data_IF_826107068424
#
_entry.id   IF_826107068424
#
_cell.length_a   1.000
_cell.length_b   1.000
_cell.length_c   1.000
_cell.angle_alpha   90.00
_cell.angle_beta   90.00
_cell.angle_gamma   90.00
#
_symmetry.space_group_name_H-M   'P 1'
#
loop_
_entity.id
_entity.type
_entity.pdbx_description
1 polymer ?
#
# COMPACT_ATOMS: atom_id res chain seq x y z
N UNK A 1 -2.74 -35.40 -39.88
CA UNK A 1 -2.86 -35.84 -38.45
C UNK A 1 -2.88 -34.39 -37.48
N UNK A 2 -3.80 -33.58 -36.93
CA UNK A 2 -4.57 -32.16 -36.33
C UNK A 2 -3.10 -31.94 -35.09
N UNK A 3 -3.01 -30.36 -35.28
CA UNK A 3 -2.31 -29.87 -34.01
C UNK A 3 -3.29 -29.84 -32.76
N UNK A 4 -1.98 -30.31 -31.89
CA UNK A 4 -2.94 -30.59 -30.31
C UNK A 4 -3.47 -29.37 -29.82
N UNK A 5 -4.89 -30.18 -28.86
CA UNK A 5 -5.48 -28.64 -28.57
C UNK A 5 -4.84 -28.01 -27.33
N UNK A 6 -5.14 -26.25 -27.52
CA UNK A 6 -4.89 -25.52 -26.44
C UNK A 6 -5.65 -25.70 -24.98
N UNK A 7 -5.33 -25.82 -24.04
CA UNK A 7 -6.11 -25.82 -22.90
C UNK A 7 -6.39 -24.82 -22.46
N UNK A 8 -8.06 -25.36 -22.16
CA UNK A 8 -9.36 -24.40 -22.11
C UNK A 8 -9.25 -23.76 -20.16
N UNK A 9 -10.26 -22.73 -20.09
CA UNK A 9 -9.82 -22.05 -18.73
C UNK A 9 -10.19 -22.21 -17.62
N UNK A 10 -9.79 -23.87 -17.26
CA UNK A 10 -10.35 -24.68 -16.15
C UNK A 10 -9.69 -25.23 -15.32
N UNK A 11 -8.30 -24.83 -14.73
CA UNK A 11 -7.60 -25.55 -13.58
C UNK A 11 -7.09 -24.34 -12.54
N UNK A 12 -8.47 -23.84 -12.16
CA UNK A 12 -7.91 -23.36 -11.13
C UNK A 12 -8.95 -24.01 -9.69
N UNK A 13 -8.94 -24.96 -9.74
CA UNK A 13 -9.97 -26.12 -8.67
C UNK A 13 -8.62 -27.35 -8.45
N UNK A 14 -7.82 -27.19 -8.05
CA UNK A 14 -6.69 -28.05 -7.48
C UNK A 14 -5.13 -27.36 -6.27
N UNK A 15 -5.87 -26.69 -5.63
CA UNK A 15 -4.99 -26.13 -4.65
C UNK A 15 -5.94 -26.52 -3.38
N UNK A 16 -5.78 -27.55 -3.36
CA UNK A 16 -6.47 -28.19 -2.04
C UNK A 16 -4.93 -29.06 -1.47
N UNK A 17 -4.20 -28.48 -0.67
CA UNK A 17 -2.66 -28.67 -0.48
C UNK A 17 -2.24 -27.79 0.98
N UNK A 18 -2.92 -26.62 1.62
CA UNK A 18 -1.94 -26.13 2.36
C UNK A 18 -2.96 -26.39 3.78
N UNK A 19 -1.66 -27.05 4.02
CA UNK A 19 -1.70 -27.57 5.68
C UNK A 19 -1.38 -26.25 6.68
N UNK A 20 -2.39 -25.64 7.09
CA UNK A 20 -2.33 -24.71 7.76
C UNK A 20 -1.66 -24.78 9.36
N UNK A 21 -1.21 -25.81 9.84
CA UNK A 21 -0.68 -26.59 10.98
C UNK A 21 0.03 -26.15 11.92
N UNK A 22 0.87 -25.25 10.95
CA UNK A 22 2.35 -25.07 12.03
C UNK A 22 2.86 -23.97 11.21
N UNK A 23 2.11 -22.71 11.20
CA UNK A 23 2.43 -21.46 11.08
C UNK A 23 2.50 -20.58 12.11
N UNK A 24 3.66 -20.92 13.17
CA UNK A 24 4.36 -20.08 13.90
C UNK A 24 4.76 -18.78 13.56
N UNK A 25 4.30 -17.77 13.74
CA UNK A 25 4.61 -16.50 13.68
C UNK A 25 4.95 -15.31 12.43
N UNK A 26 4.23 -15.80 11.46
CA UNK A 26 4.02 -15.03 10.08
C UNK A 26 2.35 -15.10 9.80
N UNK A 27 2.02 -14.05 10.35
CA UNK A 27 0.78 -13.64 9.57
C UNK A 27 1.50 -12.97 8.43
N UNK A 28 2.30 -13.94 7.00
CA UNK A 28 2.23 -13.69 5.91
C UNK A 28 1.12 -12.10 5.24
N UNK A 29 0.97 -11.01 5.24
CA UNK A 29 0.37 -10.13 4.73
C UNK A 29 0.06 -10.66 3.45
N UNK A 30 -1.49 -11.12 3.13
CA UNK A 30 -1.71 -11.75 1.23
C UNK A 30 -1.20 -10.32 0.68
N UNK A 31 -0.90 -11.11 -0.30
CA UNK A 31 0.28 -10.27 -1.26
C UNK A 31 -1.07 -9.49 -2.60
N UNK A 32 -1.04 -8.06 -2.55
CA UNK A 32 -2.13 -7.86 -3.73
C UNK A 32 -1.94 -7.94 -4.67
N UNK A 33 -0.69 -7.95 -4.95
CA UNK A 33 -0.81 -8.48 -6.63
C UNK A 33 0.09 -10.06 -6.66
N UNK A 34 0.79 -10.57 -5.91
CA UNK A 34 1.74 -11.46 -5.71
C UNK A 34 3.00 -11.60 -5.84
N UNK A 35 3.33 -10.29 -6.23
CA UNK A 35 5.27 -10.00 -6.31
C UNK A 35 5.19 -8.86 -5.68
N UNK A 36 6.40 -8.20 -5.31
CA UNK A 36 6.38 -6.72 -5.08
C UNK A 36 6.94 -5.84 -6.28
N UNK A 37 6.17 -4.77 -6.33
CA UNK A 37 6.01 -4.10 -7.34
C UNK A 37 6.59 -2.44 -7.07
N UNK A 38 7.55 -2.01 -7.50
CA UNK A 38 7.70 -0.46 -7.51
C UNK A 38 6.83 0.27 -8.36
N UNK A 39 6.45 1.57 -8.33
CA UNK A 39 5.28 2.38 -9.08
C UNK A 39 5.84 3.46 -9.02
N UNK A 40 5.63 4.00 -10.15
CA UNK A 40 5.42 5.67 -9.80
C UNK A 40 3.74 6.18 -9.11
N UNK A 41 4.11 7.02 -8.90
CA UNK A 41 2.89 8.29 -8.54
C UNK A 41 1.39 8.11 -9.63
N UNK A 42 1.90 8.15 -10.75
CA UNK A 42 0.86 7.90 -11.95
C UNK A 42 0.50 6.56 -12.04
N UNK A 43 1.20 5.15 -12.20
CA UNK A 43 1.10 3.93 -12.28
C UNK A 43 0.33 3.76 -11.10
N UNK A 44 0.46 4.41 -9.84
CA UNK A 44 -0.44 3.84 -8.53
C UNK A 44 -1.53 4.65 -8.96
N UNK A 45 -1.99 5.46 -10.02
CA UNK A 45 -3.38 6.20 -9.79
C UNK A 45 -3.99 5.38 -11.19
N UNK A 46 -3.21 5.13 -12.28
CA UNK A 46 -4.01 4.60 -13.28
C UNK A 46 -4.28 2.78 -12.93
N UNK A 47 -3.05 2.37 -11.99
CA UNK A 47 -3.94 0.70 -11.71
C UNK A 47 -4.49 0.35 -10.77
N UNK A 48 -4.27 1.45 -9.89
CA UNK A 48 -5.43 1.43 -8.24
C UNK A 48 -5.80 2.23 -7.95
N UNK A 49 -6.47 2.92 -9.14
CA UNK A 49 -7.26 4.28 -8.34
C UNK A 49 -7.06 5.16 -7.35
N UNK A 50 -5.89 5.50 -6.98
CA UNK A 50 -5.38 6.35 -5.72
C UNK A 50 -4.01 7.25 -5.98
N UNK A 51 -5.04 8.17 -6.21
CA UNK A 51 -4.01 9.74 -6.00
C UNK A 51 -3.24 9.91 -5.01
N UNK A 52 -2.12 10.08 -4.67
CA UNK A 52 -0.96 10.82 -3.54
C UNK A 52 -1.60 12.24 -3.66
N UNK A 53 -1.81 13.07 -2.67
CA UNK A 53 -1.80 14.46 -2.95
C UNK A 53 -1.12 14.73 -2.39
N UNK A 54 -0.41 14.84 -0.83
CA UNK A 54 0.31 15.40 -0.37
C UNK A 54 1.36 14.49 0.64
N UNK A 55 2.56 14.49 0.99
CA UNK A 55 3.17 14.21 2.00
C UNK A 55 3.63 15.23 3.09
N UNK A 56 3.02 16.10 3.85
CA UNK A 56 3.60 16.96 4.54
C UNK A 56 4.08 16.69 5.87
N UNK A 57 5.12 17.61 6.44
CA UNK A 57 5.97 17.83 7.67
C UNK A 57 5.16 18.73 8.32
N UNK A 58 4.47 18.42 9.30
CA UNK A 58 3.77 19.10 9.97
C UNK A 58 4.28 19.00 11.79
N UNK A 59 3.11 20.12 12.25
CA UNK A 59 3.34 20.09 13.82
C UNK A 59 4.91 20.33 14.56
N UNK A 60 5.20 21.20 13.44
CA UNK A 60 6.80 22.07 13.93
C UNK A 60 8.13 20.47 13.39
N UNK A 61 8.16 19.56 12.75
CA UNK A 61 8.40 18.60 12.34
C UNK A 61 8.30 16.79 12.99
N UNK A 62 6.82 17.12 13.99
CA UNK A 62 6.72 15.84 14.82
C UNK A 62 5.82 15.26 14.02
N UNK A 63 5.44 15.45 13.10
CA UNK A 63 4.30 14.75 12.49
C UNK A 63 4.06 15.09 10.58
N UNK A 64 3.76 13.16 10.23
CA UNK A 64 3.65 13.36 8.50
C UNK A 64 2.37 13.54 8.37
N UNK A 65 1.49 14.42 7.58
CA UNK A 65 0.01 14.47 6.88
C UNK A 65 0.69 13.68 5.51
N UNK A 66 -0.52 12.37 5.47
CA UNK A 66 -0.54 11.45 4.25
C UNK A 66 -2.23 12.22 4.00
N UNK A 67 -1.94 12.61 2.60
CA UNK A 67 -3.24 12.87 1.92
C UNK A 67 -3.26 12.25 0.43
N UNK A 68 -3.94 11.06 0.60
CA UNK A 68 -4.34 10.80 -0.73
C UNK A 68 -5.82 10.61 -1.37
N UNK A 69 -6.25 10.64 -2.59
CA UNK A 69 -7.38 10.61 -3.03
C UNK A 69 -7.82 9.25 -3.28
N UNK A 70 -8.92 8.79 -3.24
CA UNK A 70 -9.31 7.21 -3.85
C UNK A 70 -10.23 7.90 -5.66
N UNK A 71 -10.10 7.62 -6.19
CA UNK A 71 -10.18 8.54 -8.02
C UNK A 71 -11.20 7.38 -8.27
N UNK A 72 -10.75 6.14 -8.07
CA UNK A 72 -11.44 4.63 -8.50
C UNK A 72 -11.88 3.52 -7.32
N UNK A 73 -13.00 3.55 -7.00
CA UNK A 73 -13.22 3.12 -6.14
C UNK A 73 -12.81 1.01 -5.89
N UNK A 74 -13.48 0.60 -7.44
CA UNK A 74 -13.26 -1.03 -7.81
C UNK A 74 -11.71 -1.47 -7.56
N UNK A 75 -10.60 -0.23 -8.14
CA UNK A 75 -9.50 -0.60 -8.02
C UNK A 75 -8.73 -0.05 -7.24
N UNK A 76 -9.53 0.47 -5.88
CA UNK A 76 -8.69 1.06 -4.79
C UNK A 76 -8.52 -0.25 -3.56
N UNK A 77 -9.93 -0.83 -3.91
CA UNK A 77 -10.36 -2.05 -2.65
C UNK A 77 -9.09 -3.26 -2.54
N UNK A 78 -9.01 -3.31 -3.72
CA UNK A 78 -7.69 -4.66 -3.34
C UNK A 78 -6.46 -4.05 -2.45
N UNK A 79 -6.35 -2.76 -2.64
CA UNK A 79 -4.78 -2.65 -2.10
C UNK A 79 -5.60 -1.94 -0.28
N UNK A 80 -6.73 -1.08 0.12
CA UNK A 80 -7.19 -0.07 0.99
C UNK A 80 -8.09 -1.09 1.56
N UNK A 81 -8.47 -2.47 1.22
CA UNK A 81 -9.99 -3.18 1.76
C UNK A 81 -9.22 -4.02 2.69
N UNK A 82 -8.02 -3.72 3.62
CA UNK A 82 -7.86 -4.48 4.45
C UNK A 82 -6.74 -3.50 5.01
N UNK A 83 -6.47 -3.81 7.03
CA UNK A 83 -5.53 -3.75 7.51
C UNK A 83 -3.97 -4.11 7.59
N UNK A 84 -3.52 -4.90 6.62
CA UNK A 84 -2.49 -5.34 6.35
C UNK A 84 -1.77 -4.58 5.34
N UNK A 85 -2.37 -3.95 4.25
CA UNK A 85 -2.12 -2.96 3.40
C UNK A 85 -2.53 -1.33 3.35
N UNK A 86 -2.87 -1.19 4.35
CA UNK A 86 -2.70 0.49 5.07
C UNK A 86 -1.15 1.49 4.80
N UNK A 87 -1.65 2.37 4.04
CA UNK A 87 -0.11 2.88 3.77
C UNK A 87 0.49 3.11 5.09
N UNK A 88 1.93 2.64 4.81
CA UNK A 88 2.80 3.24 5.62
C UNK A 88 3.80 3.96 4.74
N UNK A 89 4.87 4.34 5.52
CA UNK A 89 5.90 5.94 5.02
C UNK A 89 7.00 5.30 5.39
N UNK A 90 7.88 5.30 4.03
CA UNK A 90 9.40 5.08 4.53
C UNK A 90 10.14 6.03 3.66
N UNK A 91 11.31 6.81 4.90
CA UNK A 91 12.25 7.82 4.50
C UNK A 91 13.55 7.16 3.45
N UNK A 92 13.22 7.39 2.17
CA UNK A 92 14.70 6.91 1.40
C UNK A 92 16.20 6.64 1.62
N UNK A 93 16.25 8.00 2.58
CA UNK A 93 17.44 8.30 2.47
C UNK A 93 17.98 7.42 4.01
N UNK A 94 16.95 6.71 5.01
CA UNK A 94 17.76 6.41 6.01
C UNK A 94 16.75 4.69 6.19
N UNK A 95 16.24 4.90 5.45
CA UNK A 95 15.19 3.44 5.38
C UNK A 95 13.99 3.53 6.31
N UNK A 96 13.74 4.98 7.34
CA UNK A 96 12.78 4.44 8.37
C UNK A 96 11.69 4.37 7.99
N UNK A 97 10.83 3.44 8.48
CA UNK A 97 9.81 3.39 8.46
C UNK A 97 8.56 3.47 9.35
N UNK A 98 7.34 4.72 9.02
CA UNK A 98 6.57 5.53 9.82
C UNK A 98 5.41 4.81 9.40
N UNK A 99 4.86 4.06 10.68
CA UNK A 99 3.28 3.37 11.06
C UNK A 99 2.75 4.30 11.24
N UNK A 100 1.48 4.42 10.80
CA UNK A 100 0.14 4.80 11.43
C UNK A 100 0.03 3.93 12.66
N UNK A 101 -0.49 5.12 13.76
CA UNK A 101 -0.96 4.35 14.91
C UNK A 101 -2.04 3.62 15.27
N UNK A 102 -1.88 2.48 15.86
CA UNK A 102 -2.97 1.36 15.87
C UNK A 102 -4.50 2.25 15.75
N UNK A 103 -5.55 1.52 15.42
CA UNK A 103 -6.61 2.00 15.02
C UNK A 103 -6.89 3.30 14.42
N UNK A 104 -6.36 4.38 13.35
CA UNK A 104 -7.08 4.62 12.47
C UNK A 104 -7.58 4.00 11.65
N UNK A 105 -8.22 3.06 11.67
CA UNK A 105 -9.01 2.51 10.62
C UNK A 105 -10.65 3.03 10.66
N UNK A 106 -10.87 3.54 9.34
CA UNK A 106 -12.43 3.68 9.36
C UNK A 106 -12.89 2.40 9.41
N UNK A 107 -13.48 2.12 9.85
CA UNK A 107 -14.98 1.27 10.25
C UNK A 107 -15.83 1.53 9.51
N UNK A 108 -16.07 1.96 8.23
CA UNK A 108 -16.77 2.52 7.33
C UNK A 108 -16.57 1.60 5.87
N UNK A 109 -17.60 1.81 4.81
CA UNK A 109 -17.14 1.19 3.45
C UNK A 109 -16.40 2.58 3.14
N UNK A 110 -15.23 2.06 2.02
CA UNK A 110 -14.35 2.88 1.33
C UNK A 110 -15.42 3.71 -0.07
N UNK A 111 -14.79 5.05 0.12
CA UNK A 111 -15.24 5.74 -1.12
C UNK A 111 -14.33 6.59 -2.01
N UNK A 112 -14.79 7.27 -3.02
CA UNK A 112 -14.02 8.17 -3.60
C UNK A 112 -14.12 9.21 -3.16
N UNK A 113 -13.31 9.67 -1.91
CA UNK A 113 -12.55 10.84 -1.35
C UNK A 113 -11.65 10.92 -0.99
N UNK A 114 -11.20 12.17 -0.52
CA UNK A 114 -9.59 12.53 0.32
C UNK A 114 -9.51 11.80 1.65
N UNK A 115 -9.07 11.13 2.05
CA UNK A 115 -8.70 10.32 2.70
C UNK A 115 -6.84 11.25 3.35
N UNK A 116 -7.13 11.50 4.35
CA UNK A 116 -5.54 11.39 5.70
C UNK A 116 -5.32 10.73 6.62
N UNK A 117 -3.94 11.03 6.20
CA UNK A 117 -3.43 9.90 7.32
C UNK A 117 -1.85 10.92 8.71
N UNK A 118 -1.83 10.38 9.85
CA UNK A 118 -1.26 11.28 10.54
C UNK A 118 -0.05 9.84 11.10
N UNK A 119 1.10 10.35 10.83
CA UNK A 119 2.39 9.05 11.27
C UNK A 119 3.33 10.16 12.24
N UNK A 120 3.71 9.83 13.54
CA UNK A 120 4.76 9.96 13.88
C UNK A 120 6.04 10.52 13.39
N UNK A 121 6.72 11.48 13.14
CA UNK A 121 7.99 11.75 12.93
C UNK A 121 9.01 11.83 13.99
N UNK A 122 9.16 10.55 14.35
CA UNK A 122 9.89 10.47 15.97
C UNK A 122 11.64 11.20 15.09
N UNK A 123 11.76 12.04 16.18
CA UNK A 123 13.40 12.30 16.52
C UNK A 123 13.28 13.96 14.68
N UNK A 124 12.11 13.99 14.31
CA UNK A 124 12.36 15.16 12.98
C UNK A 124 13.12 14.34 12.07
N UNK A 125 13.17 13.24 11.51
CA UNK A 125 13.76 12.61 10.58
C UNK A 125 13.30 13.01 9.36
N UNK A 126 12.55 12.25 8.91
CA UNK A 126 11.81 12.96 7.69
C UNK A 126 11.70 14.83 7.18
N UNK A 127 12.42 15.20 6.81
CA UNK A 127 12.26 16.95 6.50
C UNK A 127 11.53 17.58 5.57
N UNK A 128 11.45 18.60 5.33
CA UNK A 128 10.79 19.08 3.80
C UNK A 128 11.95 18.55 2.66
N UNK A 129 11.58 18.26 1.71
CA UNK A 129 12.61 17.46 0.54
C UNK A 129 12.78 16.28 1.03
N UNK A 130 13.02 15.86 1.82
CA UNK A 130 13.36 14.20 2.17
C UNK A 130 12.17 13.25 0.96
N UNK A 131 12.72 12.49 0.05
CA UNK A 131 11.80 11.75 -0.51
C UNK A 131 11.63 10.27 0.51
N UNK A 132 10.28 10.55 0.06
CA UNK A 132 9.42 9.36 1.07
C UNK A 132 8.66 8.64 -0.22
N UNK A 133 9.28 7.23 0.32
CA UNK A 133 8.23 6.25 -0.46
C UNK A 133 6.72 5.73 0.63
N UNK A 134 5.58 5.07 -0.61
CA UNK A 134 4.40 5.10 0.24
C UNK A 134 4.46 3.76 0.11
N UNK A 135 4.49 2.67 0.98
CA UNK A 135 4.39 1.32 1.06
C UNK A 135 2.80 0.71 1.39
N UNK A 136 2.26 0.09 0.60
CA UNK A 136 1.06 -0.69 0.93
C UNK A 136 0.93 -2.27 0.01
N UNK A 137 0.67 -3.06 1.18
CA UNK A 137 1.01 -4.48 1.19
C UNK A 137 2.53 -4.57 0.38
N UNK A 138 2.56 -5.00 -0.78
CA UNK A 138 3.46 -5.70 -1.87
C UNK A 138 4.17 -4.17 -2.81
N UNK A 139 2.77 -3.34 -2.57
CA UNK A 139 2.95 -2.36 -3.94
C UNK A 139 4.06 -1.09 -2.74
N UNK A 140 4.91 -0.19 -3.40
CA UNK A 140 5.36 0.74 -3.28
C UNK A 140 5.77 1.61 -4.23
N UNK A 141 5.93 2.88 -4.00
CA UNK A 141 5.70 4.09 -4.26
C UNK A 141 6.37 4.88 -3.84
N UNK A 142 7.40 5.18 -4.69
CA UNK A 142 8.75 5.86 -4.45
C UNK A 142 9.07 7.34 -5.08
N UNK A 143 9.71 8.16 -4.47
CA UNK A 143 10.48 9.34 -4.90
C UNK A 143 8.99 10.82 -4.67
N UNK A 144 8.39 10.45 -4.06
CA UNK A 144 7.85 11.67 -3.30
C UNK A 144 8.35 12.29 -2.23
N UNK A 145 8.83 13.54 -2.42
CA UNK A 145 9.12 14.57 -1.87
C UNK A 145 7.93 14.91 -0.66
N UNK A 146 8.38 15.03 0.20
CA UNK A 146 8.00 15.40 1.42
C UNK A 146 8.08 17.25 1.26
N UNK A 147 6.66 17.61 1.63
CA UNK A 147 6.81 19.48 1.61
C UNK A 147 6.54 19.51 3.36
#
# INVERSE_FOLDING_TARGET
PAPAPLPTANEITSLSGLDFSNVEGAFCKVPVTGESRVLTVQELEDEFGIRVRLIGVTAGGGLIDLRYKVVDLEKALPLLGSHETMPELVDEASGQRLVAPEGVMHHGDLEERVYFMHYPNGGNKVKPGSLVSVVMGDITVEGIAAQ
#
